data_IF_198441640327
#
_entry.id   IF_198441640327
#
_cell.length_a   1.000
_cell.length_b   1.000
_cell.length_c   1.000
_cell.angle_alpha   90.00
_cell.angle_beta   90.00
_cell.angle_gamma   90.00
#
_symmetry.space_group_name_H-M   'P 1'
#
loop_
_entity.id
_entity.type
_entity.pdbx_description
1 polymer ?
#
# COMPACT_ATOMS: atom_id res chain seq x y z
N UNK A 1 -45.45 -12.45 20.27
CA UNK A 1 -44.34 -11.25 19.99
C UNK A 1 -42.40 -11.17 20.53
N UNK A 2 -42.31 -12.09 20.98
CA UNK A 2 -41.40 -12.21 21.74
C UNK A 2 -40.67 -13.26 20.77
N UNK A 3 -40.65 -14.72 20.08
CA UNK A 3 -40.52 -15.09 18.87
C UNK A 3 -40.31 -14.94 18.00
N UNK A 4 -40.84 -13.97 17.08
CA UNK A 4 -40.77 -13.48 16.04
C UNK A 4 -39.75 -11.95 16.20
N UNK A 5 -39.64 -11.55 16.99
CA UNK A 5 -38.02 -10.77 17.74
C UNK A 5 -36.70 -11.36 17.83
N UNK A 6 -36.78 -12.37 18.07
CA UNK A 6 -35.06 -13.54 18.14
C UNK A 6 -35.34 -13.74 17.32
N UNK A 7 -36.56 -14.76 16.24
CA UNK A 7 -36.21 -14.71 14.93
C UNK A 7 -35.55 -13.81 14.01
N UNK A 8 -35.98 -12.70 13.96
CA UNK A 8 -35.64 -11.47 13.09
C UNK A 8 -34.16 -10.70 13.35
N UNK A 9 -33.59 -10.90 14.93
CA UNK A 9 -32.81 -10.53 15.51
C UNK A 9 -31.49 -11.74 14.89
N UNK A 10 -32.05 -12.58 14.79
CA UNK A 10 -30.69 -14.24 14.87
C UNK A 10 -30.74 -14.04 13.21
N UNK A 11 -31.95 -13.95 12.14
CA UNK A 11 -31.43 -13.57 10.79
C UNK A 11 -30.65 -12.28 10.74
N UNK A 12 -31.03 -11.22 11.21
CA UNK A 12 -30.01 -9.68 11.37
C UNK A 12 -28.24 -9.75 11.32
N UNK A 13 -28.08 -10.96 12.61
CA UNK A 13 -26.67 -11.40 12.97
C UNK A 13 -26.16 -12.23 11.94
N UNK A 14 -26.86 -13.09 11.13
CA UNK A 14 -26.50 -14.12 10.16
C UNK A 14 -26.12 -13.80 9.07
N UNK A 15 -27.01 -12.76 8.91
CA UNK A 15 -26.72 -11.73 7.17
C UNK A 15 -25.52 -11.03 7.59
N UNK A 16 -25.36 -10.36 8.76
CA UNK A 16 -24.21 -9.20 9.37
C UNK A 16 -22.67 -10.14 9.28
N UNK A 17 -23.04 -11.31 9.52
CA UNK A 17 -21.83 -12.23 9.62
C UNK A 17 -21.24 -12.62 8.20
N UNK A 18 -22.25 -12.62 7.71
CA UNK A 18 -22.01 -13.54 6.09
C UNK A 18 -21.37 -12.03 5.50
N UNK A 19 -21.97 -11.17 5.46
CA UNK A 19 -21.42 -9.86 4.78
C UNK A 19 -20.01 -9.40 5.27
N UNK A 20 -19.69 -9.59 6.62
CA UNK A 20 -18.49 -9.22 7.45
C UNK A 20 -17.50 -10.36 7.08
N UNK A 21 -17.84 -11.44 6.75
CA UNK A 21 -17.42 -12.82 6.26
C UNK A 21 -16.71 -12.56 5.04
N UNK A 22 -17.38 -11.83 4.03
CA UNK A 22 -17.36 -11.70 2.55
C UNK A 22 -15.84 -10.65 2.65
N UNK A 23 -16.82 -9.72 3.48
CA UNK A 23 -15.77 -8.33 3.17
C UNK A 23 -14.29 -8.76 3.66
N UNK A 24 -14.27 -9.42 4.89
CA UNK A 24 -12.37 -10.17 5.21
C UNK A 24 -11.77 -10.79 4.39
N UNK A 25 -12.84 -11.81 3.72
CA UNK A 25 -12.35 -12.73 2.45
C UNK A 25 -11.91 -11.64 1.86
N UNK A 26 -12.09 -10.74 1.08
CA UNK A 26 -11.70 -9.96 0.01
C UNK A 26 -10.40 -9.32 0.34
N UNK A 27 -10.83 -8.73 1.75
CA UNK A 27 -9.48 -8.00 2.62
C UNK A 27 -8.63 -8.69 2.41
N UNK A 28 -8.88 -10.02 3.33
CA UNK A 28 -7.13 -11.03 3.40
C UNK A 28 -6.87 -11.79 1.91
N UNK A 29 -7.63 -11.82 1.30
CA UNK A 29 -7.00 -12.15 -0.34
C UNK A 29 -6.12 -11.10 -0.58
N UNK A 30 -6.30 -9.48 -0.93
CA UNK A 30 -5.44 -8.87 -1.26
C UNK A 30 -4.36 -8.79 -0.57
N UNK A 31 -4.56 -9.02 1.24
CA UNK A 31 -3.23 -8.72 1.86
C UNK A 31 -2.18 -10.01 1.78
N UNK A 32 -2.76 -10.80 1.55
CA UNK A 32 -2.25 -12.62 0.84
C UNK A 32 -1.64 -12.13 -0.38
N UNK A 33 -1.86 -11.65 -1.29
CA UNK A 33 -1.39 -11.29 -2.72
C UNK A 33 -0.47 -10.41 -2.57
N UNK A 34 -0.80 -9.49 -2.13
CA UNK A 34 0.34 -8.07 -1.53
C UNK A 34 1.54 -8.55 -1.28
N UNK A 35 1.60 -9.50 -0.16
CA UNK A 35 2.68 -10.14 0.44
C UNK A 35 3.08 -10.79 -1.26
N UNK A 36 3.11 -11.50 -2.27
CA UNK A 36 3.82 -11.96 -3.32
C UNK A 36 3.93 -10.43 -4.83
N UNK A 37 3.43 -9.67 -4.13
CA UNK A 37 4.03 -8.41 -5.11
C UNK A 37 4.98 -7.57 -4.68
N UNK A 38 5.34 -7.37 -2.98
CA UNK A 38 6.07 -6.74 -2.48
C UNK A 38 7.51 -7.13 -2.97
N UNK A 39 7.43 -8.86 -2.55
CA UNK A 39 8.72 -9.10 -2.35
C UNK A 39 9.26 -9.58 -4.01
N UNK A 40 8.26 -9.42 -4.70
CA UNK A 40 8.44 -8.93 -6.61
C UNK A 40 9.29 -8.00 -6.66
N UNK A 41 8.35 -6.69 -6.46
CA UNK A 41 9.38 -5.55 -6.46
C UNK A 41 10.14 -5.53 -5.59
N UNK A 42 10.27 -5.85 -4.74
CA UNK A 42 11.51 -5.60 -4.01
C UNK A 42 13.01 -6.29 -4.79
N UNK A 43 12.58 -7.86 -4.85
CA UNK A 43 13.77 -7.97 -5.62
C UNK A 43 14.12 -7.62 -6.95
N UNK A 44 13.36 -7.23 -7.71
CA UNK A 44 13.20 -5.62 -8.87
C UNK A 44 14.46 -4.80 -8.19
N UNK A 45 13.74 -4.09 -7.23
CA UNK A 45 14.77 -3.27 -6.90
C UNK A 45 16.39 -3.09 -6.56
N UNK A 46 16.39 -5.12 -6.35
CA UNK A 46 17.89 -5.47 -5.09
C UNK A 46 18.61 -5.36 -6.74
N UNK A 47 18.26 -6.06 -7.44
CA UNK A 47 18.82 -6.25 -8.92
C UNK A 47 18.55 -5.21 -10.07
N UNK A 48 18.27 -3.93 -9.43
CA UNK A 48 18.45 -2.90 -10.03
C UNK A 48 17.64 -2.24 -11.41
N UNK A 49 16.75 -3.28 -11.29
CA UNK A 49 15.57 -3.41 -12.52
C UNK A 49 14.66 -2.65 -12.04
N UNK A 50 15.06 -0.75 -11.70
CA UNK A 50 14.22 0.07 -11.24
C UNK A 50 12.35 0.22 -11.90
N UNK A 51 12.67 0.56 -13.01
CA UNK A 51 12.10 0.54 -14.46
C UNK A 51 10.71 -0.56 -14.07
N UNK A 52 11.04 -1.27 -13.99
CA UNK A 52 10.14 -2.35 -13.81
C UNK A 52 9.25 -2.71 -12.58
N UNK A 53 10.43 -2.49 -11.38
CA UNK A 53 9.72 -1.98 -9.71
C UNK A 53 8.68 -0.43 -10.01
N UNK A 54 8.96 0.09 -10.46
CA UNK A 54 8.72 1.36 -10.48
C UNK A 54 7.19 1.42 -11.63
N UNK A 55 7.08 0.22 -12.97
CA UNK A 55 5.89 0.54 -13.73
C UNK A 55 5.07 -0.40 -12.52
N UNK A 56 5.50 -1.35 -11.83
CA UNK A 56 4.95 -2.74 -11.51
C UNK A 56 3.69 -1.95 -9.59
N UNK A 57 5.03 -0.74 -9.15
CA UNK A 57 4.00 -0.09 -8.76
C UNK A 57 3.26 0.56 -8.83
N UNK A 58 2.98 1.53 -9.72
CA UNK A 58 1.85 2.30 -10.62
C UNK A 58 0.64 1.69 -10.69
N UNK A 59 0.80 0.46 -11.71
CA UNK A 59 -0.18 -0.25 -11.74
C UNK A 59 -0.90 -0.71 -10.75
N UNK A 60 -0.18 -1.09 -9.51
CA UNK A 60 -1.02 -1.29 -8.18
C UNK A 60 -2.18 -0.39 -7.55
N UNK A 61 -0.90 0.97 -7.53
CA UNK A 61 -1.30 2.23 -7.12
C UNK A 61 -2.56 3.07 -7.58
N UNK A 62 -2.77 2.20 -8.94
CA UNK A 62 -3.64 3.02 -9.80
C UNK A 62 -4.97 2.30 -9.33
N UNK A 63 -5.21 1.30 -8.62
CA UNK A 63 -6.43 0.80 -7.89
C UNK A 63 -6.38 1.03 -6.59
N UNK A 64 -5.38 1.08 -5.91
CA UNK A 64 -4.96 0.96 -4.07
C UNK A 64 -4.18 2.45 -3.90
N UNK A 65 -4.62 3.74 -4.38
CA UNK A 65 -3.82 4.51 -4.03
C UNK A 65 -3.06 5.00 -2.83
N UNK A 66 -3.81 4.50 -1.40
CA UNK A 66 -3.37 4.72 -0.41
C UNK A 66 -2.39 3.57 0.06
N UNK A 67 -1.49 2.65 -0.67
CA UNK A 67 -1.02 1.42 -0.39
C UNK A 67 0.40 2.30 -0.03
N UNK A 68 1.05 2.44 1.41
CA UNK A 68 1.95 3.34 2.04
C UNK A 68 3.27 2.16 1.47
N UNK A 69 3.64 1.35 1.54
CA UNK A 69 4.85 0.15 1.46
C UNK A 69 5.07 0.25 -0.26
N UNK A 70 3.74 0.51 -0.85
CA UNK A 70 3.97 0.58 -2.45
C UNK A 70 4.46 2.06 -3.36
N UNK A 71 3.58 2.76 -2.20
CA UNK A 71 4.24 4.56 -2.40
C UNK A 71 5.83 4.67 -1.88
N UNK A 72 5.97 3.98 -1.27
CA UNK A 72 7.80 3.86 -0.60
C UNK A 72 8.50 3.42 -1.41
N UNK A 73 8.31 2.14 -2.19
CA UNK A 73 8.80 1.43 -3.34
C UNK A 73 9.02 2.73 -4.73
N UNK A 74 7.80 2.83 -4.73
CA UNK A 74 7.85 4.30 -6.07
C UNK A 74 8.81 5.15 -5.84
N UNK A 75 8.97 5.97 -4.80
CA UNK A 75 9.51 7.04 -4.49
C UNK A 75 11.34 6.35 -4.16
N UNK A 76 11.44 5.24 -4.00
CA UNK A 76 12.62 4.40 -3.98
C UNK A 76 13.06 4.09 -5.43
N UNK A 77 12.70 4.09 -6.37
CA UNK A 77 12.25 3.32 -7.03
C UNK A 77 12.89 4.49 -8.23
N UNK A 78 12.15 5.65 -8.11
CA UNK A 78 12.18 6.82 -8.57
C UNK A 78 13.58 7.16 -8.39
N UNK A 79 14.70 7.72 -6.72
CA UNK A 79 15.59 7.98 -6.34
C UNK A 79 16.58 7.40 -7.39
N UNK A 80 16.60 5.86 -7.05
CA UNK A 80 17.61 4.95 -8.12
C UNK A 80 17.62 5.20 -9.65
N UNK A 81 16.63 5.28 -10.24
CA UNK A 81 16.25 5.99 -11.33
C UNK A 81 17.46 7.58 -11.26
N UNK A 82 17.53 7.98 -10.42
CA UNK A 82 17.93 9.35 -10.71
C UNK A 82 17.06 10.42 -11.07
N UNK A 83 15.79 9.84 -10.90
CA UNK A 83 14.71 11.27 -10.36
C UNK A 83 14.88 11.78 -9.27
N UNK A 84 15.70 12.47 -9.08
CA UNK A 84 15.58 13.18 -7.80
C UNK A 84 14.32 13.88 -7.32
N UNK A 85 14.16 14.45 -8.27
CA UNK A 85 13.13 15.86 -8.08
C UNK A 85 11.69 15.08 -7.97
N UNK A 86 11.57 13.74 -8.73
CA UNK A 86 10.26 13.23 -8.44
C UNK A 86 10.20 12.21 -7.31
N UNK A 87 11.18 12.04 -7.10
CA UNK A 87 11.77 11.36 -5.91
C UNK A 87 11.32 11.68 -4.54
N UNK A 88 12.05 13.32 -4.51
CA UNK A 88 11.72 13.90 -3.17
C UNK A 88 10.24 14.30 -3.26
N UNK A 89 9.61 15.07 -4.12
CA UNK A 89 7.72 14.88 -4.44
C UNK A 89 6.92 13.31 -3.33
N UNK A 90 7.25 12.69 -4.19
CA UNK A 90 6.80 11.07 -3.69
C UNK A 90 7.24 10.91 -2.19
N UNK A 91 8.13 11.25 -1.91
CA UNK A 91 8.60 11.13 -0.38
C UNK A 91 8.23 11.78 0.69
N UNK A 92 7.79 12.98 0.02
CA UNK A 92 7.07 14.26 1.10
C UNK A 92 5.63 14.42 1.28
N UNK A 93 5.12 13.74 -0.02
CA UNK A 93 3.55 12.88 -0.16
C UNK A 93 3.44 11.52 0.75
N UNK A 94 4.33 10.97 0.56
CA UNK A 94 4.91 9.58 1.84
C UNK A 94 4.50 9.62 2.90
N UNK A 95 5.36 10.84 3.64
CA UNK A 95 5.28 11.37 4.82
C UNK A 95 4.21 12.07 5.43
N UNK A 96 3.27 12.67 4.35
CA UNK A 96 2.05 13.62 5.08
C UNK A 96 0.94 12.08 5.03
N UNK A 97 1.34 11.67 4.17
CA UNK A 97 0.05 10.21 4.18
C UNK A 97 0.28 9.11 5.42
N UNK A 98 1.40 8.99 4.87
CA UNK A 98 1.66 7.71 5.64
C UNK A 98 2.72 7.57 7.12
N UNK A 99 2.23 7.76 8.47
CA UNK A 99 3.54 8.07 9.54
C UNK A 99 4.66 7.30 10.18
N UNK A 100 3.74 6.07 9.27
CA UNK A 100 4.42 5.15 9.42
C UNK A 100 5.90 4.85 8.75
N UNK A 101 5.79 5.01 7.73
CA UNK A 101 7.05 5.32 6.69
C UNK A 101 7.83 6.91 6.77
N UNK A 102 7.24 8.04 7.61
CA UNK A 102 8.13 9.13 7.76
C UNK A 102 9.28 9.60 7.98
N UNK A 103 9.80 7.77 8.80
CA UNK A 103 11.20 8.30 9.31
C UNK A 103 12.17 7.66 8.42
N UNK A 104 11.74 6.74 7.52
CA UNK A 104 12.37 6.56 6.04
C UNK A 104 12.59 7.46 5.28
N UNK A 105 11.03 8.31 5.06
CA UNK A 105 10.69 8.97 3.78
C UNK A 105 12.14 10.69 4.63
N UNK A 106 12.06 10.98 5.44
CA UNK A 106 12.66 11.78 6.16
C UNK A 106 14.25 11.59 5.79
N UNK A 107 14.62 10.17 5.85
CA UNK A 107 16.31 10.04 5.31
C UNK A 107 16.58 10.32 3.93
N UNK A 108 15.97 9.91 3.06
CA UNK A 108 15.84 9.80 2.38
C UNK A 108 15.77 11.72 1.25
N UNK A 109 14.65 12.25 2.14
CA UNK A 109 14.78 13.75 1.51
C UNK A 109 15.97 14.68 2.19
N UNK A 110 16.32 13.93 3.32
CA UNK A 110 17.42 14.90 3.89
C UNK A 110 18.64 14.53 2.65
N UNK A 111 19.06 13.46 2.76
CA UNK A 111 20.01 13.41 1.71
C UNK A 111 20.23 13.62 -0.10
N UNK A 112 19.01 14.26 -0.68
CA UNK A 112 18.67 14.43 -1.53
C UNK A 112 18.59 16.23 -1.53
N UNK A 113 18.25 16.73 -0.72
CA UNK A 113 18.57 17.97 -0.50
C UNK A 113 19.73 18.66 0.01
N UNK A 114 20.56 17.26 0.52
CA UNK A 114 22.24 18.01 0.78
C UNK A 114 22.91 17.34 -0.46
N UNK A 115 22.73 16.99 -1.25
CA UNK A 115 23.15 16.47 -2.25
C UNK A 115 23.07 17.10 -3.83
N UNK A 116 22.07 18.22 -3.48
CA UNK A 116 21.87 19.71 -4.57
C UNK A 116 21.92 20.44 -4.42
#
# INVERSE_FOLDING_TARGET
MEKIDIILSLLVVLVALHTFGALFRTYNDWYRDGGKLYSFIQRELSKGNFESALSSCERHLARCPHDGQLLYFKAKALYKLGKTTEALAAFEVLKKLEPVWSEDADSYIHSIKSST
#
